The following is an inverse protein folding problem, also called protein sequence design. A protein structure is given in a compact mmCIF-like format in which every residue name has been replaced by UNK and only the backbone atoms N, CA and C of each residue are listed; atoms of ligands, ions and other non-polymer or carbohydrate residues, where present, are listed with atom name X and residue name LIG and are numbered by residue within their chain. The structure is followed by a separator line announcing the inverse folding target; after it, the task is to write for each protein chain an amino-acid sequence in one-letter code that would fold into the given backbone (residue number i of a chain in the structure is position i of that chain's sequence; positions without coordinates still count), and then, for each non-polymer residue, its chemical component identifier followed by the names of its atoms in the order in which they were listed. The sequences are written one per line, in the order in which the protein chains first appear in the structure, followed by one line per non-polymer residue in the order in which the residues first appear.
data_IF_375768416472
#
_entry.id   IF_375768416472
#
_cell.length_a   1.000
_cell.length_b   1.000
_cell.length_c   1.000
_cell.angle_alpha   90.00
_cell.angle_beta   90.00
_cell.angle_gamma   90.00
#
_symmetry.space_group_name_H-M   'P 1'
#
loop_
_entity.id
_entity.type
_entity.pdbx_description
1 polymer ?
#
# COMPACT_ATOMS: atom_id res chain seq x y z
N UNK A 1 -9.89 0.02 -18.08
CA UNK A 1 -10.89 0.00 -17.06
C UNK A 1 -10.91 1.38 -16.57
N UNK A 2 -12.66 1.28 -16.51
CA UNK A 2 -13.33 2.62 -16.32
C UNK A 2 -12.47 3.25 -14.10
N UNK A 3 -12.09 4.23 -14.41
CA UNK A 3 -11.74 4.60 -13.05
C UNK A 3 -12.69 4.61 -11.52
N UNK A 4 -13.85 4.29 -11.78
CA UNK A 4 -14.92 4.42 -10.81
C UNK A 4 -15.34 3.01 -11.05
N UNK A 5 -14.74 1.47 -11.20
CA UNK A 5 -15.25 0.42 -10.82
C UNK A 5 -14.73 0.04 -9.53
N UNK A 6 -15.72 -0.40 -8.98
CA UNK A 6 -15.50 -0.93 -7.05
C UNK A 6 -13.96 -1.64 -7.38
N UNK A 7 -13.58 -2.11 -6.50
CA UNK A 7 -12.55 -3.16 -6.00
C UNK A 7 -12.62 -4.62 -6.50
N UNK A 8 -13.26 -4.72 -6.25
CA UNK A 8 -13.61 -6.28 -6.42
C UNK A 8 -13.88 -6.68 -7.82
N UNK A 9 -14.96 -5.78 -8.52
CA UNK A 9 -14.77 -5.68 -9.91
C UNK A 9 -13.58 -5.76 -10.39
N UNK A 10 -12.42 -4.94 -10.22
CA UNK A 10 -11.34 -4.97 -10.84
C UNK A 10 -10.48 -5.86 -10.58
N UNK A 11 -10.56 -7.00 -9.29
CA UNK A 11 -9.89 -8.00 -9.05
C UNK A 11 -10.62 -9.06 -10.06
N UNK A 12 -11.84 -9.13 -9.83
CA UNK A 12 -12.37 -9.85 -10.63
C UNK A 12 -12.37 -10.11 -12.08
N UNK A 13 -12.53 -8.78 -12.81
CA UNK A 13 -11.80 -8.75 -14.22
C UNK A 13 -10.70 -9.51 -14.57
N UNK A 14 -9.49 -8.45 -13.50
CA UNK A 14 -8.07 -9.01 -13.76
C UNK A 14 -7.76 -10.65 -13.88
N UNK A 15 -8.90 -11.20 -13.17
CA UNK A 15 -8.66 -12.67 -12.45
C UNK A 15 -9.17 -13.63 -13.53
N UNK A 16 -9.95 -13.15 -14.40
CA UNK A 16 -10.80 -13.96 -15.22
C UNK A 16 -10.47 -13.30 -17.04
N UNK A 17 -9.39 -12.28 -16.95
CA UNK A 17 -8.62 -12.24 -17.87
C UNK A 17 -6.80 -13.02 -17.92
N UNK A 18 -6.56 -13.30 -16.50
CA UNK A 18 -5.45 -13.89 -16.53
C UNK A 18 -6.24 -15.40 -16.66
N UNK A 19 -6.92 -15.94 -15.74
CA UNK A 19 -7.53 -17.17 -16.14
C UNK A 19 -7.66 -17.55 -17.85
N UNK A 20 -8.57 -16.71 -18.84
CA UNK A 20 -8.48 -16.89 -20.22
C UNK A 20 -7.49 -16.70 -20.83
N UNK A 21 -6.24 -15.81 -20.53
CA UNK A 21 -4.80 -15.89 -21.22
C UNK A 21 -3.95 -17.38 -20.65
N UNK A 22 -4.47 -17.61 -19.97
CA UNK A 22 -3.39 -19.11 -18.96
C UNK A 22 -4.43 -20.27 -20.20
N UNK A 23 -5.59 -19.80 -19.78
CA UNK A 23 -6.16 -21.61 -20.80
C UNK A 23 -5.76 -21.23 -22.38
N UNK A 24 -5.51 -19.83 -22.74
CA UNK A 24 -4.96 -20.24 -24.26
C UNK A 24 -3.64 -20.12 -24.71
N UNK A 25 -2.74 -20.03 -23.58
CA UNK A 25 -1.76 -20.48 -23.91
C UNK A 25 -1.21 -22.30 -23.16
N UNK A 26 -1.51 -22.79 -22.83
CA UNK A 26 -1.59 -23.86 -22.26
C UNK A 26 -1.44 -24.95 -23.24
N UNK A 27 -2.74 -24.40 -23.98
CA UNK A 27 -2.84 -25.75 -25.33
C UNK A 27 -1.40 -25.19 -26.45
N UNK A 28 -0.70 -23.55 -25.90
CA UNK A 28 0.90 -23.49 -26.74
C UNK A 28 1.68 -23.76 -26.24
N UNK A 29 1.87 -24.15 -24.76
CA UNK A 29 2.81 -24.00 -24.27
C UNK A 29 2.94 -25.24 -23.15
N UNK A 30 3.96 -26.39 -23.92
CA UNK A 30 3.58 -27.93 -23.72
C UNK A 30 4.79 -28.41 -22.74
N UNK A 31 6.01 -27.16 -22.69
CA UNK A 31 7.47 -27.57 -22.02
C UNK A 31 7.20 -27.25 -20.66
N UNK A 32 7.48 -27.12 -19.70
CA UNK A 32 7.63 -26.69 -18.14
C UNK A 32 8.02 -25.43 -18.47
N UNK A 33 9.59 -25.06 -18.85
CA UNK A 33 10.25 -23.61 -19.10
C UNK A 33 9.31 -22.50 -19.97
N UNK A 34 8.39 -23.40 -21.57
CA UNK A 34 8.53 -23.07 -22.05
C UNK A 34 6.38 -22.19 -21.32
N UNK A 35 6.01 -22.93 -20.26
CA UNK A 35 4.89 -22.38 -19.95
C UNK A 35 5.64 -21.52 -18.59
N UNK A 36 6.83 -21.41 -17.81
CA UNK A 36 7.27 -20.32 -16.73
C UNK A 36 7.67 -19.02 -17.72
N UNK A 37 8.25 -19.11 -18.83
CA UNK A 37 8.68 -17.94 -19.65
C UNK A 37 7.23 -17.32 -20.01
N UNK A 38 6.19 -17.72 -20.62
CA UNK A 38 4.88 -17.45 -20.85
C UNK A 38 4.69 -16.42 -19.58
N UNK A 39 4.25 -17.31 -18.36
CA UNK A 39 3.93 -16.76 -16.60
C UNK A 39 4.65 -15.13 -16.67
N UNK A 40 6.17 -15.45 -16.83
CA UNK A 40 6.93 -14.35 -16.51
C UNK A 40 7.10 -12.79 -17.41
N UNK A 41 6.54 -13.34 -18.86
CA UNK A 41 6.70 -12.23 -20.05
C UNK A 41 5.65 -11.92 -20.48
N UNK A 42 4.65 -12.50 -20.66
CA UNK A 42 3.55 -12.19 -20.71
C UNK A 42 2.00 -12.32 -20.13
N UNK A 43 2.09 -13.28 -19.46
CA UNK A 43 0.54 -13.10 -18.59
C UNK A 43 0.48 -12.30 -17.22
N UNK A 44 1.86 -12.31 -16.70
CA UNK A 44 1.91 -11.99 -14.68
C UNK A 44 2.23 -9.79 -15.39
N UNK A 45 3.18 -9.93 -16.43
CA UNK A 45 2.87 -8.02 -16.40
C UNK A 45 1.66 -7.85 -16.78
N UNK A 46 0.95 -8.13 -17.21
CA UNK A 46 -0.10 -8.08 -17.71
C UNK A 46 -1.22 -7.70 -16.48
N UNK A 47 -1.51 -9.25 -15.39
CA UNK A 47 -1.87 -8.86 -14.99
C UNK A 47 -1.78 -8.06 -13.87
N UNK A 48 -0.33 -7.72 -13.37
CA UNK A 48 0.30 -6.57 -12.94
C UNK A 48 0.17 -5.07 -13.19
N UNK A 49 -0.03 -4.92 -14.31
CA UNK A 49 -0.67 -3.76 -15.08
C UNK A 49 -2.19 -3.11 -14.83
N UNK A 50 -3.22 -4.63 -14.45
CA UNK A 50 -4.61 -4.11 -14.31
C UNK A 50 -4.63 -4.29 -12.45
N UNK A 51 -4.03 -4.94 -11.92
CA UNK A 51 -3.78 -4.56 -10.00
C UNK A 51 -2.76 -3.05 -9.90
N UNK A 52 -2.47 -2.82 -10.71
CA UNK A 52 -1.36 -1.57 -10.52
C UNK A 52 -1.73 -0.66 -9.36
N UNK A 53 -3.26 -0.36 -9.92
CA UNK A 53 -4.37 0.80 -8.57
C UNK A 53 -4.88 0.08 -7.60
N UNK A 54 -4.98 -1.14 -7.15
CA UNK A 54 -5.58 -2.00 -6.35
C UNK A 54 -4.80 -2.37 -5.49
N UNK A 55 -5.25 -2.24 -3.98
CA UNK A 55 -4.38 -2.37 -2.87
C UNK A 55 -3.95 -3.83 -2.79
N UNK A 56 -2.96 -4.72 -2.44
CA UNK A 56 -2.75 -5.81 -2.28
C UNK A 56 -3.48 -6.48 -1.41
N UNK A 57 -4.11 -7.71 -1.66
CA UNK A 57 -4.49 -8.65 -0.84
C UNK A 57 -4.39 -9.87 -1.07
N UNK A 58 -3.93 -10.67 0.26
CA UNK A 58 -4.05 -12.11 0.63
C UNK A 58 -4.95 -12.99 -0.68
N UNK A 59 -6.15 -12.55 -0.31
CA UNK A 59 -7.35 -13.57 -1.20
C UNK A 59 -6.96 -13.25 -2.57
N UNK A 60 -6.61 -12.75 -3.30
CA UNK A 60 -6.57 -12.18 -4.35
C UNK A 60 -5.55 -13.03 -4.65
N UNK A 61 -4.13 -12.63 -3.76
CA UNK A 61 -3.03 -13.20 -4.24
C UNK A 61 -2.94 -14.85 -4.03
N UNK A 62 -3.56 -15.49 -3.58
CA UNK A 62 -3.51 -16.81 -3.35
C UNK A 62 -4.94 -17.44 -4.40
N UNK A 63 -5.46 -16.94 -4.86
CA UNK A 63 -6.09 -17.34 -6.30
C UNK A 63 -5.26 -17.33 -6.99
N UNK A 64 -4.17 -15.80 -7.34
CA UNK A 64 -3.08 -16.19 -8.22
C UNK A 64 -1.96 -17.36 -8.71
N UNK A 65 -2.07 -17.43 -7.62
CA UNK A 65 -0.79 -18.33 -7.20
C UNK A 65 -1.47 -19.49 -7.35
N UNK A 66 -2.74 -20.15 -6.57
CA UNK A 66 -3.36 -21.42 -7.45
C UNK A 66 -2.90 -21.60 -8.89
N UNK A 67 -4.30 -20.10 -9.74
CA UNK A 67 -3.69 -20.20 -11.40
C UNK A 67 -2.70 -20.69 -11.90
N UNK A 68 -1.43 -20.06 -11.27
CA UNK A 68 0.14 -20.19 -11.45
C UNK A 68 0.22 -21.63 -11.06
N UNK A 69 -0.09 -22.52 -10.41
CA UNK A 69 0.15 -23.61 -9.79
C UNK A 69 -0.40 -24.63 -10.97
N UNK A 70 -1.79 -24.49 -11.19
CA UNK A 70 -2.80 -25.07 -12.13
C UNK A 70 -1.85 -25.01 -13.31
N UNK A 71 -1.98 -23.69 -13.80
CA UNK A 71 -1.08 -23.36 -14.93
C UNK A 71 0.17 -24.60 -15.25
N UNK A 72 1.17 -24.22 -14.63
CA UNK A 72 2.46 -25.00 -14.55
C UNK A 72 2.23 -26.71 -14.41
N UNK A 73 1.50 -27.19 -13.84
CA UNK A 73 0.86 -28.55 -13.52
C UNK A 73 0.34 -29.10 -14.79
N UNK A 74 -0.03 -28.45 -15.79
CA UNK A 74 -1.17 -28.17 -17.05
C UNK A 74 -2.95 -29.03 -16.58
N UNK A 75 -2.98 -28.49 -15.56
CA UNK A 75 -4.58 -28.11 -14.81
C UNK A 75 -5.30 -27.00 -15.65
N UNK A 76 -6.49 -26.94 -15.94
CA UNK A 76 -7.10 -26.00 -16.47
C UNK A 76 -7.26 -24.84 -15.24
N UNK A 77 -7.04 -23.53 -15.15
CA UNK A 77 -7.28 -22.75 -14.17
C UNK A 77 -8.66 -22.20 -13.62
N UNK A 78 -8.41 -22.27 -12.57
CA UNK A 78 -10.34 -22.21 -12.17
C UNK A 78 -10.14 -20.68 -11.07
N UNK A 79 -10.80 -19.67 -11.10
CA UNK A 79 -11.84 -19.17 -10.54
C UNK A 79 -12.57 -19.32 -9.01
N UNK A 80 -11.64 -19.93 -8.35
CA UNK A 80 -12.41 -20.50 -6.90
C UNK A 80 -12.09 -21.47 -6.39
N UNK A 81 -12.70 -22.53 -5.74
CA UNK A 81 -12.70 -23.70 -4.96
C UNK A 81 -12.37 -24.36 -5.92
N UNK A 82 -11.56 -24.60 -7.01
CA UNK A 82 -11.25 -25.93 -7.82
C UNK A 82 -10.43 -27.21 -7.23
N UNK A 83 -10.73 -28.42 -7.63
CA UNK A 83 -10.14 -29.55 -6.88
C UNK A 83 -8.95 -29.19 -7.62
N UNK A 84 -7.50 -29.80 -6.21
CA UNK A 84 -6.26 -30.00 -6.59
C UNK A 84 -6.26 -31.44 -6.89
N UNK A 85 -6.29 -31.20 -8.84
CA UNK A 85 -5.52 -32.73 -9.27
C UNK A 85 -4.31 -33.25 -8.41
N UNK A 86 -3.97 -34.41 -9.32
CA UNK A 86 -2.45 -34.59 -8.49
C UNK A 86 -1.49 -33.88 -9.58
N UNK A 87 -0.62 -32.83 -8.41
CA UNK A 87 0.07 -32.07 -8.89
C UNK A 87 1.36 -33.09 -8.98
N UNK A 88 1.94 -32.81 -9.90
CA UNK A 88 3.72 -33.42 -10.69
C UNK A 88 4.69 -32.35 -9.64
N UNK A 89 4.32 -30.72 -9.51
CA UNK A 89 5.34 -29.64 -8.99
C UNK A 89 4.77 -29.32 -7.53
N UNK A 90 5.41 -28.98 -6.44
CA UNK A 90 5.23 -29.02 -5.49
C UNK A 90 5.03 -27.30 -5.12
N UNK A 91 4.85 -26.53 -4.49
CA UNK A 91 4.32 -25.09 -4.80
C UNK A 91 5.77 -24.51 -4.40
N UNK A 92 6.58 -25.62 -3.33
CA UNK A 92 8.00 -24.81 -3.01
C UNK A 92 8.70 -24.74 -4.25
N UNK A 93 8.67 -26.06 -5.06
CA UNK A 93 9.60 -26.00 -6.03
C UNK A 93 9.47 -25.13 -7.01
N UNK A 94 8.06 -24.24 -7.34
CA UNK A 94 7.47 -23.44 -8.32
C UNK A 94 8.17 -22.17 -7.54
N UNK A 95 8.12 -21.67 -6.86
CA UNK A 95 8.72 -20.71 -6.18
C UNK A 95 9.61 -20.28 -5.53
N UNK A 96 10.41 -21.43 -5.53
CA UNK A 96 12.28 -21.22 -5.32
C UNK A 96 12.54 -20.80 -6.22
N UNK A 97 14.22 -20.03 -5.73
CA UNK A 97 14.71 -19.66 -6.74
C UNK A 97 15.58 -19.98 -7.96
N UNK A 98 15.90 -19.83 -9.09
CA UNK A 98 16.58 -20.45 -10.27
C UNK A 98 18.01 -21.55 -9.26
N UNK A 99 18.41 -20.89 -8.53
CA UNK A 99 19.37 -21.29 -8.17
C UNK A 99 19.31 -22.59 -7.23
N UNK A 100 18.27 -22.47 -6.32
CA UNK A 100 17.87 -23.94 -5.68
C UNK A 100 16.71 -24.65 -6.11
N UNK A 101 17.18 -25.14 -7.72
CA UNK A 101 16.81 -25.53 -8.42
C UNK A 101 14.77 -25.40 -9.05
N UNK A 102 14.59 -24.45 -8.66
CA UNK A 102 13.17 -23.92 -8.81
C UNK A 102 12.76 -22.94 -10.25
N UNK A 103 11.33 -22.52 -10.53
CA UNK A 103 11.55 -22.21 -11.90
C UNK A 103 11.69 -20.82 -11.88
N UNK A 104 11.79 -19.76 -10.58
CA UNK A 104 11.94 -18.75 -10.44
C UNK A 104 10.68 -17.91 -10.42
N UNK A 105 9.32 -18.23 -10.03
CA UNK A 105 8.52 -17.60 -9.95
C UNK A 105 8.41 -16.95 -8.23
N UNK A 106 7.81 -16.10 -8.33
CA UNK A 106 7.72 -15.35 -6.97
C UNK A 106 6.02 -15.48 -6.65
N UNK A 107 6.05 -15.47 -5.36
CA UNK A 107 4.57 -15.58 -4.44
C UNK A 107 3.79 -14.34 -5.18
N UNK A 108 2.53 -14.21 -5.53
CA UNK A 108 2.01 -12.78 -6.09
C UNK A 108 1.89 -12.21 -5.22
N UNK A 109 1.53 -12.00 -3.83
CA UNK A 109 1.38 -11.05 -2.37
C UNK A 109 2.57 -10.50 -2.80
N UNK A 110 3.97 -11.22 -2.63
CA UNK A 110 5.54 -10.78 -2.80
C UNK A 110 5.55 -9.58 -3.83
N UNK A 111 5.34 -10.26 -4.86
CA UNK A 111 5.62 -9.52 -6.28
C UNK A 111 4.66 -8.29 -6.42
N UNK A 112 3.29 -8.43 -6.21
CA UNK A 112 2.19 -7.40 -5.94
C UNK A 112 2.74 -6.23 -5.16
N UNK A 113 3.13 -6.28 -3.72
CA UNK A 113 3.25 -5.98 -2.85
C UNK A 113 4.62 -4.77 -3.18
N UNK A 114 5.86 -5.64 -4.05
CA UNK A 114 6.83 -5.14 -3.86
C UNK A 114 7.20 -3.97 -5.23
N UNK A 115 5.77 -4.24 -6.11
CA UNK A 115 5.19 -3.24 -7.29
C UNK A 115 4.76 -2.38 -6.51
N UNK A 116 3.80 -2.43 -5.96
CA UNK A 116 2.89 -1.40 -4.98
C UNK A 116 3.82 -0.34 -4.48
N UNK A 117 4.46 -1.10 -3.90
CA UNK A 117 5.98 -0.04 -3.06
C UNK A 117 6.96 0.70 -4.12
N UNK A 118 7.56 0.04 -4.73
CA UNK A 118 7.74 1.16 -5.94
C UNK A 118 7.40 1.90 -6.60
N UNK A 119 5.77 1.81 -7.18
CA UNK A 119 5.17 2.93 -7.32
C UNK A 119 4.41 4.06 -6.42
N UNK A 120 4.82 3.42 -5.18
CA UNK A 120 4.03 3.99 -3.89
C UNK A 120 5.34 5.43 -3.46
N UNK A 121 6.35 5.05 -3.68
CA UNK A 121 8.02 5.72 -3.52
C UNK A 121 8.04 6.63 -4.53
N UNK A 122 7.73 6.51 -6.10
CA UNK A 122 7.78 7.17 -7.06
C UNK A 122 6.86 8.14 -7.09
N UNK A 123 5.33 8.12 -6.21
CA UNK A 123 4.40 8.91 -5.85
C UNK A 123 4.88 9.88 -4.83
N UNK A 124 5.35 9.45 -3.71
CA UNK A 124 5.27 10.39 -3.05
C UNK A 124 6.26 11.00 -3.21
N UNK A 125 7.75 10.92 -3.92
CA UNK A 125 8.71 11.48 -4.56
C UNK A 125 8.27 12.91 -5.16
N UNK A 126 7.81 12.07 -6.18
CA UNK A 126 7.03 13.59 -7.18
C UNK A 126 6.02 13.97 -6.75
N UNK A 127 5.05 13.87 -5.72
CA UNK A 127 4.31 14.74 -5.03
C UNK A 127 5.06 15.78 -4.33
N UNK A 128 6.20 15.70 -3.86
CA UNK A 128 6.82 16.33 -2.55
C UNK A 128 8.02 17.33 -2.85
N UNK A 129 8.41 16.66 -4.04
CA UNK A 129 10.21 17.02 -4.25
C UNK A 129 9.42 18.40 -5.57
N UNK A 130 8.40 17.65 -6.49
CA UNK A 130 8.32 18.23 -7.81
C UNK A 130 7.53 19.80 -7.44
N UNK A 131 8.06 21.05 -8.07
CA UNK A 131 7.47 22.18 -7.66
C UNK A 131 7.75 22.97 -9.53
N UNK A 132 6.60 23.15 -10.24
CA UNK A 132 4.81 23.26 -9.69
C UNK A 132 4.81 21.33 -9.85
N UNK A 133 3.83 21.63 -8.62
CA UNK A 133 2.91 20.10 -8.70
C UNK A 133 2.39 19.00 -9.53
N UNK A 134 2.94 17.67 -9.95
CA UNK A 134 2.57 17.66 -11.38
C UNK A 134 0.82 16.94 -11.13
N UNK A 135 0.34 17.52 -12.27
CA UNK A 135 -1.14 17.81 -12.54
C UNK A 135 -1.80 16.24 -12.30
N UNK A 136 -0.95 15.11 -12.70
CA UNK A 136 -1.06 14.03 -12.56
C UNK A 136 -1.78 13.16 -11.06
N UNK A 137 -0.63 13.81 -10.45
CA UNK A 137 -0.80 13.67 -8.82
C UNK A 137 -1.63 14.80 -7.64
N UNK A 138 -2.14 15.75 -8.24
CA UNK A 138 -2.79 17.13 -7.58
C UNK A 138 -3.97 16.24 -7.25
N UNK A 139 -4.78 16.10 -7.89
CA UNK A 139 -6.09 15.48 -7.58
C UNK A 139 -6.47 14.57 -6.31
N UNK A 140 -5.36 13.52 -6.57
CA UNK A 140 -4.84 12.20 -5.51
C UNK A 140 -4.34 12.71 -4.21
N UNK A 141 -3.80 14.03 -4.30
CA UNK A 141 -3.01 15.01 -3.05
C UNK A 141 -4.30 15.48 -2.47
N UNK A 142 -5.34 16.02 -3.11
CA UNK A 142 -6.64 16.64 -2.85
C UNK A 142 -7.52 15.92 -1.77
N UNK A 143 -8.30 14.75 -2.44
CA UNK A 143 -8.72 13.51 -1.62
C UNK A 143 -7.94 13.19 -0.53
N UNK A 144 -6.71 13.05 -0.25
CA UNK A 144 -5.92 12.73 0.78
C UNK A 144 -5.44 13.54 2.04
N UNK A 145 -5.40 15.16 1.42
CA UNK A 145 -5.65 16.23 2.17
C UNK A 145 -7.02 16.55 2.77
N UNK A 146 -7.95 16.42 1.91
CA UNK A 146 -9.54 16.49 1.80
C UNK A 146 -9.65 15.05 3.18
N UNK A 147 -9.31 13.99 3.04
CA UNK A 147 -9.66 13.23 4.03
C UNK A 147 -8.64 13.30 5.46
N UNK A 148 -7.41 14.31 5.36
CA UNK A 148 -6.81 14.88 6.48
C UNK A 148 -7.16 16.07 7.26
N UNK A 149 -8.19 16.78 6.05
CA UNK A 149 -8.85 17.66 7.06
C UNK A 149 -9.19 17.65 8.56
N UNK A 150 -9.34 18.93 9.10
CA UNK A 150 -8.53 20.46 8.80
C UNK A 150 -7.02 20.38 9.31
N UNK A 151 -6.42 19.27 9.68
CA UNK A 151 -5.17 19.00 9.97
C UNK A 151 -3.61 19.47 10.02
N UNK A 152 -4.51 19.49 8.33
CA UNK A 152 -2.87 20.06 7.24
C UNK A 152 -3.46 20.09 5.50
N UNK A 153 -2.48 19.91 4.74
CA UNK A 153 -2.38 19.53 3.33
C UNK A 153 -1.59 18.01 3.42
N UNK A 154 -1.29 17.41 1.96
CA UNK A 154 -0.68 16.58 2.06
C UNK A 154 0.66 16.18 2.56
N UNK A 155 1.50 17.02 2.11
CA UNK A 155 2.90 17.17 2.51
C UNK A 155 2.79 17.06 4.12
N UNK A 156 2.34 17.77 4.77
CA UNK A 156 2.05 17.34 6.36
C UNK A 156 1.86 16.41 6.98
N UNK A 157 0.68 15.75 5.86
CA UNK A 157 0.48 14.08 6.35
C UNK A 157 1.46 12.96 6.00
N UNK A 158 2.39 13.23 4.72
CA UNK A 158 3.48 12.56 4.94
C UNK A 158 4.60 12.55 5.92
N UNK A 159 4.87 13.62 6.32
CA UNK A 159 5.68 13.57 7.52
C UNK A 159 5.43 13.64 9.08
N UNK A 160 4.11 13.38 9.15
CA UNK A 160 3.43 13.54 10.65
C UNK A 160 4.05 11.96 11.03
N UNK A 161 3.85 11.97 12.25
CA UNK A 161 3.96 10.77 13.29
C UNK A 161 2.98 9.84 13.09
N UNK A 162 3.45 8.43 12.64
CA UNK A 162 2.27 7.28 12.71
C UNK A 162 2.05 7.34 13.72
N UNK A 163 2.24 7.20 15.09
CA UNK A 163 2.47 7.02 16.45
C UNK A 163 0.69 7.60 16.67
N UNK A 164 0.62 8.81 16.10
CA UNK A 164 -0.67 9.70 16.77
C UNK A 164 -1.86 9.25 16.83
N UNK A 165 -3.08 9.08 17.48
CA UNK A 165 -3.62 8.54 17.26
C UNK A 165 -4.82 8.71 16.15
N UNK A 166 -5.01 10.04 15.66
CA UNK A 166 -5.07 11.00 14.72
C UNK A 166 -5.04 9.87 13.10
N UNK A 167 -3.80 10.09 13.09
CA UNK A 167 -3.14 8.93 12.04
C UNK A 167 -3.77 7.74 11.64
N UNK A 168 -3.90 7.00 13.17
CA UNK A 168 -3.90 5.93 13.53
C UNK A 168 -5.87 5.52 12.33
N UNK A 169 -6.35 6.45 13.00
CA UNK A 169 -7.90 6.61 13.09
C UNK A 169 -8.18 6.77 11.26
N UNK A 170 -7.27 7.94 10.85
CA UNK A 170 -7.33 8.24 9.26
C UNK A 170 -6.82 7.12 8.33
N UNK A 171 -5.55 6.27 8.94
CA UNK A 171 -5.30 5.31 8.10
C UNK A 171 -6.51 4.31 7.99
N UNK A 172 -7.53 3.80 9.47
CA UNK A 172 -8.71 2.68 9.84
C UNK A 172 -10.03 3.57 8.51
N UNK A 173 -10.14 4.71 8.28
CA UNK A 173 -10.95 5.64 7.58
C UNK A 173 -11.65 4.97 6.64
N UNK A 174 -12.79 4.98 6.13
CA UNK A 174 -13.47 4.84 4.37
C UNK A 174 -13.10 5.86 3.74
N UNK A 175 -13.03 6.81 3.93
CA UNK A 175 -12.53 8.21 3.46
C UNK A 175 -10.99 8.48 2.57
N UNK A 176 -10.15 7.56 3.32
CA UNK A 176 -8.66 7.56 2.75
C UNK A 176 -9.16 6.08 2.03
N UNK A 177 -8.82 5.81 0.33
CA UNK A 177 -8.37 4.93 -0.59
C UNK A 177 -7.67 3.45 0.04
N UNK A 178 -7.95 2.56 -0.36
CA UNK A 178 -6.93 2.04 0.44
C UNK A 178 -5.77 1.63 -0.18
N UNK A 179 -5.62 1.91 -1.59
CA UNK A 179 -4.47 2.14 -2.06
C UNK A 179 -3.47 3.23 -1.43
N UNK A 180 -3.74 3.82 -0.70
CA UNK A 180 -3.24 5.12 0.02
C UNK A 180 -3.10 4.89 1.55
N UNK A 181 -3.97 3.88 1.83
CA UNK A 181 -3.47 3.58 3.41
C UNK A 181 -2.34 2.61 3.23
N UNK A 182 -1.91 1.42 2.09
CA UNK A 182 -0.95 0.97 1.57
C UNK A 182 0.11 1.85 1.33
N UNK A 183 -0.09 2.64 0.79
CA UNK A 183 1.30 3.86 0.43
C UNK A 183 1.62 4.62 1.61
N UNK A 184 0.98 5.00 2.30
CA UNK A 184 0.93 5.55 3.67
C UNK A 184 1.71 4.84 4.83
N UNK A 185 0.88 3.68 4.88
CA UNK A 185 1.39 3.06 5.94
C UNK A 185 3.05 2.38 5.45
N UNK A 186 3.44 2.18 4.45
CA UNK A 186 4.43 1.65 4.14
C UNK A 186 5.49 2.83 3.67
N UNK A 187 5.42 4.36 3.47
CA UNK A 187 5.91 5.36 3.69
C UNK A 187 6.60 5.79 4.97
N UNK A 188 5.88 5.52 6.15
CA UNK A 188 6.12 5.92 7.57
C UNK A 188 6.46 4.66 8.11
N UNK A 189 6.24 3.27 7.57
CA UNK A 189 7.63 1.96 7.89
C UNK A 189 9.31 2.52 7.61
N UNK A 190 9.40 2.62 6.37
CA UNK A 190 10.10 3.66 5.69
C UNK A 190 10.75 4.46 6.73
N UNK A 191 9.94 5.55 6.75
CA UNK A 191 10.58 6.80 7.61
C UNK A 191 10.92 6.35 9.06
N UNK A 192 10.37 5.51 9.93
CA UNK A 192 9.89 5.32 11.23
C UNK A 192 11.80 4.13 11.64
N UNK A 193 11.53 3.12 10.14
CA UNK A 193 12.12 2.06 10.36
C UNK A 193 14.14 2.12 10.31
N UNK A 194 14.40 1.51 11.43
CA UNK A 194 16.34 1.84 11.03
C UNK A 194 16.83 1.40 9.89
N UNK A 195 16.47 0.48 9.12
CA UNK A 195 16.62 -0.19 7.82
C UNK A 195 15.62 -1.22 7.07
N UNK A 196 15.76 0.45 6.01
CA UNK A 196 16.22 -0.07 4.57
C UNK A 196 15.61 1.67 4.01
N UNK A 197 17.01 2.53 4.00
CA UNK A 197 16.38 3.78 2.97
C UNK A 197 15.95 2.98 1.49
N UNK A 198 14.81 3.74 0.57
CA UNK A 198 14.76 3.54 -0.48
C UNK A 198 15.66 3.75 -0.81
N UNK A 199 16.52 3.92 -1.99
CA UNK A 199 17.56 4.60 -2.94
C UNK A 199 17.68 5.70 -2.47
N UNK A 200 18.46 6.59 -2.41
CA UNK A 200 19.08 7.84 -1.61
C UNK A 200 18.10 8.96 -2.05
N UNK A 201 16.84 8.90 -1.49
CA UNK A 201 16.05 9.85 -1.70
C UNK A 201 16.00 10.91 -0.53
N UNK A 202 16.70 11.97 -1.07
CA UNK A 202 17.05 13.04 0.28
C UNK A 202 15.70 13.50 0.81
N UNK A 203 14.43 13.45 0.44
CA UNK A 203 13.37 13.61 1.66
C UNK A 203 13.29 12.93 2.68
N UNK A 204 13.71 11.48 2.77
CA UNK A 204 13.35 11.21 4.13
C UNK A 204 14.33 11.62 4.91
N UNK A 205 15.27 11.86 4.51
CA UNK A 205 16.67 12.76 5.46
C UNK A 205 16.47 14.38 5.81
N UNK A 206 15.88 15.14 5.00
CA UNK A 206 16.03 16.37 5.23
C UNK A 206 14.36 17.08 5.66
N UNK A 207 13.63 16.57 6.05
CA UNK A 207 12.05 16.79 6.42
C UNK A 207 12.11 16.07 8.51
N UNK A 208 12.12 16.80 9.59
CA UNK A 208 11.92 16.31 11.24
C UNK A 208 10.11 15.52 10.49
N UNK A 209 10.13 14.50 11.65
CA UNK A 209 9.07 14.17 11.61
C UNK A 209 8.22 14.91 12.35
N UNK A 210 7.22 15.43 12.52
CA UNK A 210 6.56 16.30 13.33
C UNK A 210 4.68 15.84 13.92
N UNK A 211 4.98 16.59 15.05
CA UNK A 211 3.84 16.19 15.84
C UNK A 211 3.13 17.25 16.09
N UNK A 212 1.71 17.28 14.78
CA UNK A 212 0.75 18.28 14.83
C UNK A 212 -0.45 18.01 16.03
N UNK A 213 -0.12 17.36 17.35
CA UNK A 213 -0.68 16.97 18.53
C UNK A 213 -1.69 18.86 18.45
N UNK A 214 -1.13 19.90 18.19
CA UNK A 214 -1.76 20.62 19.00
C UNK A 214 -2.57 21.74 17.71
N UNK A 215 -2.97 21.25 16.62
CA UNK A 215 -3.03 22.41 15.64
C UNK A 215 -4.86 21.97 14.97
N UNK A 216 -5.56 22.87 14.87
CA UNK A 216 -6.46 23.27 15.88
C UNK A 216 -6.93 22.67 16.75
N UNK A 217 -7.02 22.35 17.85
CA UNK A 217 -8.26 21.73 18.93
C UNK A 217 -9.13 23.07 18.97
N UNK A 218 -10.25 22.75 19.13
CA UNK A 218 -11.23 24.04 19.07
C UNK A 218 -10.91 24.80 20.42
N UNK A 219 -10.38 26.36 19.75
CA UNK A 219 -9.84 27.41 20.93
C UNK A 219 -10.44 27.17 22.24
N UNK A 220 -11.30 26.81 22.32
CA UNK A 220 -12.53 26.68 23.60
C UNK A 220 -11.44 25.83 24.81
N UNK A 221 -10.96 24.77 24.37
CA UNK A 221 -10.14 23.94 25.32
C UNK A 221 -9.11 24.41 26.11
N UNK A 222 -8.77 25.81 25.35
CA UNK A 222 -7.84 26.63 26.28
C UNK A 222 -7.45 27.77 27.16
N UNK A 223 -9.33 27.81 27.61
CA UNK A 223 -9.38 28.37 28.56
C UNK A 223 -10.52 27.86 29.70
N UNK A 224 -9.50 27.55 30.60
CA UNK A 224 -9.46 27.03 31.28
C UNK A 224 -8.35 26.45 32.57
N UNK A 225 -7.97 27.05 33.14
CA UNK A 225 -6.73 26.85 34.19
C UNK A 225 -6.08 27.91 34.66
N UNK A 226 -5.70 29.12 34.24
CA UNK A 226 -5.02 30.41 34.96
C UNK A 226 -6.08 31.41 35.47
N UNK A 227 -7.22 30.68 35.93
CA UNK A 227 -7.45 31.82 36.87
C UNK A 227 -8.04 31.00 38.67
N UNK A 228 -7.27 30.53 39.12
CA UNK A 228 -6.95 30.11 40.24
C UNK A 228 -5.61 30.16 41.29
N UNK A 229 -4.59 31.26 40.66
CA UNK A 229 -3.71 31.56 41.30
C UNK A 229 -3.77 33.29 42.19
N UNK A 230 -5.38 33.75 42.57
CA UNK A 230 -5.96 34.69 43.13
C UNK A 230 -6.39 35.18 44.13
N UNK A 231 -6.00 34.86 45.00
CA UNK A 231 -6.70 35.32 46.62
C UNK A 231 -6.43 33.81 46.93
N UNK A 232 -5.18 34.16 48.35
CA UNK A 232 -5.58 33.90 49.75
C UNK A 232 -4.39 34.40 50.42
N UNK A 233 -4.00 35.55 50.70
CA UNK A 233 -3.01 36.04 51.84
C UNK A 233 -4.03 37.13 52.52
N UNK A 234 -4.47 36.56 53.75
CA UNK A 234 -5.27 37.53 54.57
C UNK A 234 -4.15 38.85 55.27
N UNK A 235 -4.79 40.25 55.69
CA UNK A 235 -4.09 41.01 56.20
C UNK A 235 -3.03 40.24 57.53
N UNK A 236 -2.11 40.79 58.43
CA UNK A 236 -1.36 40.70 59.69
C UNK A 236 -2.15 42.12 60.35
N UNK A 237 -2.68 42.32 61.50
CA UNK A 237 -3.06 43.07 62.29
C UNK A 237 -1.33 43.42 63.42
N UNK A 238 -1.26 45.02 63.34
CA UNK A 238 0.14 45.11 63.81
C UNK A 238 0.30 45.34 65.49
N UNK A 239 1.21 46.04 66.07
CA UNK A 239 1.78 46.35 66.80
C UNK A 239 3.33 45.81 67.19
N UNK A 240 4.41 46.32 67.71
CA UNK A 240 4.48 47.56 68.15
C UNK A 240 5.61 48.95 67.78
#
# INVERSE_FOLDING_TARGET
VAPNLPRNARCDYALSRLRDRLLLWRHKSTTLAGKAIILQAVCLPVLWYQLAWVAPDTTTAAIIDKMILQFINGEPPVIGAGAQGHRLLHQSIVFAPKHQAGLGLKPALVTWSARHRGHSLRYMQAALTTSPVPAWSSPSMAVVANAYAPWGNFADLAFADPSLPRIRRLLKSKAVPDRFKFMLKYWFDIRVGPSTLPAPSPLVHEQPLWSNQFLPVDSCSYIEKDHKMAHSIRPDDGQD
#
